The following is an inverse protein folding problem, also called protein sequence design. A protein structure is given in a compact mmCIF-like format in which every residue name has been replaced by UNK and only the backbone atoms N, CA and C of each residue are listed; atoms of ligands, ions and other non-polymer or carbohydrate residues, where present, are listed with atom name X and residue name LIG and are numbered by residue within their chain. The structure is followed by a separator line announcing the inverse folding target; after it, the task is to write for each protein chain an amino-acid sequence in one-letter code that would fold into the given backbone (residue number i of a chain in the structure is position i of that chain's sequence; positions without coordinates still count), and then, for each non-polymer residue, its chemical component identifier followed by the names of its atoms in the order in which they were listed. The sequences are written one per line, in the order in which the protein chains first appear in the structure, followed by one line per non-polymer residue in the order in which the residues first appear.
data_IF_688930703137
#
_entry.id   IF_688930703137
#
_cell.length_a   1.000
_cell.length_b   1.000
_cell.length_c   1.000
_cell.angle_alpha   90.00
_cell.angle_beta   90.00
_cell.angle_gamma   90.00
#
_symmetry.space_group_name_H-M   'P 1'
#
loop_
_entity.id
_entity.type
_entity.pdbx_description
1 polymer ?
#
# COMPACT_ATOMS: atom_id res chain seq x y z
N UNK A 1 14.86 -9.89 13.90
CA UNK A 1 14.22 -8.28 12.88
C UNK A 1 12.69 -8.36 13.22
N UNK A 2 12.09 -7.06 13.90
CA UNK A 2 11.17 -6.59 13.77
C UNK A 2 10.50 -6.88 12.40
N UNK A 3 8.77 -7.55 12.19
CA UNK A 3 8.86 -7.29 10.58
C UNK A 3 8.47 -6.35 9.75
N UNK A 4 8.11 -5.24 10.75
CA UNK A 4 8.46 -3.68 10.75
C UNK A 4 9.74 -3.02 10.06
N UNK A 5 10.92 -3.72 10.87
CA UNK A 5 12.34 -2.80 10.51
C UNK A 5 12.95 -3.41 9.37
N UNK A 6 12.75 -4.78 8.69
CA UNK A 6 12.87 -5.52 7.42
C UNK A 6 12.02 -4.68 6.76
N UNK A 7 11.11 -4.33 6.68
CA UNK A 7 10.33 -3.65 5.62
C UNK A 7 10.73 -2.30 5.46
N UNK A 8 11.46 -1.21 6.31
CA UNK A 8 11.80 -0.30 6.31
C UNK A 8 13.08 0.05 5.60
N UNK A 9 13.90 -0.96 5.81
CA UNK A 9 15.19 -1.41 5.28
C UNK A 9 14.90 -1.53 3.97
N UNK A 10 13.75 -2.60 3.48
CA UNK A 10 13.87 -2.73 2.15
C UNK A 10 13.24 -1.80 1.08
N UNK A 11 12.38 -0.93 2.05
CA UNK A 11 11.81 -0.05 1.38
C UNK A 11 12.97 1.22 1.08
N UNK A 12 14.11 1.45 1.84
CA UNK A 12 15.14 2.47 2.16
C UNK A 12 16.19 1.96 0.45
N UNK A 13 16.64 0.98 0.97
CA UNK A 13 17.15 -0.35 -0.10
C UNK A 13 16.85 0.36 -1.62
N UNK A 14 14.93 0.40 -1.96
CA UNK A 14 14.58 0.72 -2.92
C UNK A 14 14.39 2.31 -3.43
N UNK A 15 14.19 3.06 -2.08
CA UNK A 15 14.53 4.90 -2.22
C UNK A 15 15.43 4.94 -2.82
N UNK A 16 16.85 5.04 -2.42
CA UNK A 16 18.02 6.01 -3.01
C UNK A 16 18.53 5.24 -4.20
N UNK A 17 18.37 4.04 -4.85
CA UNK A 17 18.35 4.24 -6.31
C UNK A 17 17.15 4.67 -7.35
N UNK A 18 16.28 4.49 -6.84
CA UNK A 18 14.87 5.08 -7.27
C UNK A 18 15.30 6.63 -7.39
N UNK A 19 15.63 7.21 -6.26
CA UNK A 19 15.90 8.78 -6.10
C UNK A 19 16.88 9.28 -7.17
N UNK A 20 17.81 8.64 -7.26
CA UNK A 20 19.04 8.92 -8.65
C UNK A 20 18.41 8.54 -9.68
N UNK A 21 17.99 7.66 -9.84
CA UNK A 21 17.41 7.60 -10.92
C UNK A 21 16.41 8.73 -11.71
N UNK A 22 16.08 9.78 -11.02
CA UNK A 22 14.87 10.48 -11.39
C UNK A 22 15.24 11.34 -12.61
N UNK A 23 14.35 11.84 -13.20
CA UNK A 23 14.35 12.49 -14.36
C UNK A 23 13.72 13.83 -14.28
N UNK A 24 13.80 15.31 -14.85
CA UNK A 24 13.47 16.72 -14.76
C UNK A 24 11.78 15.88 -14.82
N UNK A 25 11.19 16.53 -13.84
CA UNK A 25 9.33 16.35 -14.03
C UNK A 25 9.01 14.73 -13.71
N UNK A 26 9.85 14.07 -12.99
CA UNK A 26 9.65 12.65 -12.21
C UNK A 26 10.13 12.92 -10.84
N UNK A 27 9.45 12.34 -9.58
CA UNK A 27 9.44 12.42 -8.36
C UNK A 27 9.05 11.21 -8.14
N UNK A 28 9.11 10.43 -6.84
CA UNK A 28 9.34 9.49 -6.26
C UNK A 28 9.37 9.75 -4.61
N UNK A 29 7.86 9.21 -3.99
CA UNK A 29 7.18 9.65 -2.90
C UNK A 29 7.59 8.37 -1.99
N UNK A 30 7.52 8.13 -0.69
CA UNK A 30 7.64 7.01 0.32
C UNK A 30 6.54 7.16 1.08
N UNK A 31 5.69 5.92 1.19
CA UNK A 31 4.65 5.60 2.12
C UNK A 31 3.61 6.81 1.47
N UNK A 32 3.45 7.18 0.79
CA UNK A 32 2.73 7.92 0.42
C UNK A 32 1.12 7.55 0.24
N UNK A 33 0.04 8.35 0.11
CA UNK A 33 -1.18 7.78 -0.53
C UNK A 33 -1.39 8.11 -1.89
N UNK A 34 -1.77 7.42 -2.21
CA UNK A 34 -2.59 7.23 -3.87
C UNK A 34 -3.82 7.75 -4.30
N UNK A 35 -4.42 8.69 -4.65
CA UNK A 35 -5.98 8.66 -4.75
C UNK A 35 -6.17 8.26 -6.18
N UNK A 36 -6.62 7.28 -6.66
CA UNK A 36 -7.01 7.13 -8.09
C UNK A 36 -8.78 7.14 -8.30
N UNK A 37 -9.29 7.41 -7.23
CA UNK A 37 -10.61 8.27 -7.44
C UNK A 37 -11.21 8.71 -5.76
N UNK A 38 -12.44 8.86 -6.12
CA UNK A 38 -12.75 9.72 -5.05
C UNK A 38 -13.39 8.44 -3.87
N UNK A 39 -13.63 7.82 -3.80
CA UNK A 39 -14.00 6.23 -2.93
C UNK A 39 -13.11 5.18 -2.76
N UNK A 40 -11.71 5.57 -3.45
CA UNK A 40 -10.14 4.80 -3.67
C UNK A 40 -9.13 5.24 -3.67
N UNK A 41 -8.28 5.02 -2.23
CA UNK A 41 -6.96 5.97 -2.41
C UNK A 41 -6.15 4.52 -1.66
N UNK A 42 -5.16 3.97 -2.31
CA UNK A 42 -4.36 3.49 -1.82
C UNK A 42 -3.07 3.47 -1.13
N UNK A 43 -2.51 3.00 -0.27
CA UNK A 43 -0.97 3.67 0.18
C UNK A 43 0.12 2.60 -0.88
N UNK A 44 1.02 3.59 -1.49
CA UNK A 44 1.95 2.68 -1.81
C UNK A 44 3.20 2.73 -0.90
N UNK A 45 4.17 1.97 -0.82
CA UNK A 45 5.57 1.97 -0.13
C UNK A 45 6.31 2.82 -0.62
N UNK A 46 6.22 2.95 -2.00
CA UNK A 46 7.07 3.60 -2.69
C UNK A 46 6.72 3.94 -3.97
N UNK A 47 6.07 5.81 -4.44
CA UNK A 47 5.36 5.32 -5.77
C UNK A 47 6.38 6.77 -6.81
N UNK A 48 6.79 6.48 -7.81
CA UNK A 48 6.90 7.27 -9.16
C UNK A 48 6.11 8.15 -9.65
N UNK A 49 5.73 9.69 -9.40
CA UNK A 49 4.72 10.56 -10.02
C UNK A 49 5.29 11.06 -11.23
N UNK A 50 4.95 11.82 -12.08
CA UNK A 50 5.03 13.34 -12.34
C UNK A 50 4.76 14.11 -11.84
N UNK A 51 6.14 15.27 -11.51
CA UNK A 51 5.68 15.90 -10.28
C UNK A 51 4.32 17.25 -10.75
N UNK A 52 3.41 17.11 -11.40
CA UNK A 52 2.17 17.92 -11.22
C UNK A 52 1.01 16.87 -10.46
N UNK A 53 1.55 15.24 -10.29
CA UNK A 53 0.36 14.83 -9.93
C UNK A 53 0.60 14.98 -7.62
N UNK A 54 1.76 15.06 -7.76
CA UNK A 54 2.39 15.53 -6.15
C UNK A 54 2.31 16.86 -5.37
N UNK A 55 0.88 16.35 -4.79
CA UNK A 55 -0.12 17.83 -4.48
C UNK A 55 1.27 18.31 -3.45
N UNK A 56 1.38 19.35 -2.92
CA UNK A 56 2.28 19.91 -2.10
C UNK A 56 2.00 20.10 -0.60
N UNK A 57 0.49 20.13 -0.17
CA UNK A 57 0.12 19.62 0.74
C UNK A 57 -0.30 18.62 1.63
N UNK A 58 -0.23 17.57 0.93
CA UNK A 58 -0.99 15.88 1.60
C UNK A 58 -0.20 14.92 1.18
N UNK A 59 1.28 14.97 0.91
CA UNK A 59 1.72 13.56 0.55
C UNK A 59 1.16 12.05 0.37
N UNK A 60 0.53 13.15 -0.81
CA UNK A 60 -0.73 12.20 -1.76
C UNK A 60 -0.35 12.26 -3.50
N UNK A 61 -0.15 11.65 -4.25
CA UNK A 61 -0.38 11.39 -5.81
C UNK A 61 -1.80 11.13 -6.47
N UNK A 62 -2.36 12.08 -6.95
CA UNK A 62 -3.05 12.34 -7.33
C UNK A 62 -3.06 11.56 -8.98
N UNK A 63 -4.31 10.57 -9.21
CA UNK A 63 -4.49 9.68 -9.83
C UNK A 63 -3.32 8.72 -9.73
N UNK A 64 -3.22 8.02 -11.36
CA UNK A 64 -2.19 6.55 -11.01
C UNK A 64 -1.11 7.26 -11.46
N UNK A 65 -0.14 6.77 -10.59
CA UNK A 65 1.47 6.89 -10.44
C UNK A 65 2.11 6.35 -11.87
N UNK A 66 3.22 7.02 -11.98
CA UNK A 66 4.10 5.71 -13.18
C UNK A 66 4.61 4.44 -12.97
N UNK A 67 4.70 4.51 -11.11
CA UNK A 67 5.15 3.20 -10.64
C UNK A 67 4.34 3.32 -9.25
N UNK A 68 3.84 1.97 -8.74
CA UNK A 68 3.23 1.74 -7.57
C UNK A 68 4.40 0.84 -7.34
N UNK A 69 5.31 0.84 -6.34
CA UNK A 69 6.03 -0.37 -5.67
C UNK A 69 5.45 -1.05 -4.03
N UNK A 70 5.30 -1.97 -3.82
CA UNK A 70 4.65 -2.65 -2.52
C UNK A 70 5.78 -3.21 -2.11
N UNK A 71 6.20 -3.20 -0.61
CA UNK A 71 6.98 -4.36 0.08
C UNK A 71 6.27 -5.42 0.80
N UNK A 72 6.43 -6.01 0.77
CA UNK A 72 5.08 -7.27 1.26
C UNK A 72 5.48 -7.21 2.45
N UNK A 73 4.46 -7.04 3.26
CA UNK A 73 4.88 -7.50 5.25
C UNK A 73 3.76 -8.90 5.21
N UNK A 74 4.10 -9.37 6.41
CA UNK A 74 2.95 -10.81 6.40
C UNK A 74 1.36 -10.29 6.44
N UNK A 75 0.88 -8.68 6.86
CA UNK A 75 -0.22 -8.11 7.07
C UNK A 75 -0.81 -7.61 5.58
N UNK A 76 0.19 -7.17 4.11
CA UNK A 76 -0.27 -6.70 3.28
C UNK A 76 -0.04 -7.95 2.41
N UNK A 77 1.06 -8.65 2.45
CA UNK A 77 1.30 -9.44 1.28
C UNK A 77 0.33 -10.41 0.22
N UNK A 78 -0.88 -10.93 1.18
CA UNK A 78 -2.03 -11.67 0.21
C UNK A 78 -2.64 -10.20 -0.47
N UNK A 79 -2.63 -9.29 -0.10
CA UNK A 79 -3.14 -8.15 -1.26
C UNK A 79 -2.13 -7.42 -1.63
N UNK A 80 -0.81 -7.70 -1.60
CA UNK A 80 0.04 -6.73 -2.44
C UNK A 80 -0.01 -7.62 -3.72
N UNK A 81 0.03 -9.50 -3.01
CA UNK A 81 0.38 -10.24 -4.80
C UNK A 81 -1.40 -10.67 -5.68
N UNK A 82 -2.34 -9.54 -4.85
CA UNK A 82 -3.62 -10.10 -5.42
C UNK A 82 -4.48 -8.84 -5.64
N UNK A 83 -5.06 -8.74 -4.68
CA UNK A 83 -6.48 -7.08 -4.83
C UNK A 83 -6.02 -5.73 -5.18
N UNK A 84 -4.63 -5.89 -4.41
CA UNK A 84 -3.98 -4.44 -4.98
C UNK A 84 -3.33 -4.23 -6.41
N UNK A 85 -2.84 -5.57 -6.70
CA UNK A 85 -1.99 -5.21 -7.85
C UNK A 85 -3.44 -5.25 -8.90
N UNK A 86 -4.70 -6.07 -9.11
CA UNK A 86 -5.62 -5.94 -9.65
C UNK A 86 -6.53 -4.06 -9.18
N UNK A 87 -6.70 -3.71 -8.38
CA UNK A 87 -6.83 -2.31 -8.23
C UNK A 87 -6.07 -1.15 -9.00
N UNK A 88 -4.50 -1.28 -8.92
CA UNK A 88 -3.71 -0.96 -9.65
C UNK A 88 -3.66 -0.85 -11.22
N UNK A 89 -3.76 -2.03 -11.60
CA UNK A 89 -4.47 -2.78 -12.85
C UNK A 89 -5.76 -1.46 -13.82
N UNK A 90 -6.50 -2.09 -12.89
CA UNK A 90 -7.84 -1.06 -12.88
C UNK A 90 -8.21 0.17 -13.67
N UNK A 91 -7.41 0.76 -12.51
CA UNK A 91 -6.69 2.26 -12.33
C UNK A 91 -5.91 2.30 -13.31
N UNK A 92 -4.98 1.78 -14.30
CA UNK A 92 -4.26 1.93 -15.64
C UNK A 92 -2.64 2.17 -14.62
N UNK A 93 -2.47 2.13 -13.45
CA UNK A 93 -0.93 2.39 -13.33
C UNK A 93 -0.27 1.69 -14.08
N UNK A 94 0.99 2.37 -15.09
CA UNK A 94 1.44 1.52 -15.57
C UNK A 94 2.74 0.25 -15.53
N UNK A 95 3.28 0.62 -13.89
CA UNK A 95 4.30 -0.38 -13.69
C UNK A 95 4.09 -0.69 -12.48
N UNK A 96 4.10 -1.67 -12.08
CA UNK A 96 3.77 -2.39 -10.54
C UNK A 96 4.87 -3.46 -9.85
N UNK A 97 5.01 -2.82 -9.35
CA UNK A 97 6.77 -3.98 -8.62
C UNK A 97 6.16 -4.85 -7.32
N UNK A 98 6.25 -5.92 -7.08
CA UNK A 98 6.28 -6.20 -5.63
C UNK A 98 7.47 -6.81 -5.20
N UNK A 99 8.22 -6.15 -4.19
CA UNK A 99 9.38 -6.82 -3.20
C UNK A 99 8.76 -8.02 -2.27
N UNK A 100 8.88 -8.95 -2.38
CA UNK A 100 8.12 -10.29 -1.27
C UNK A 100 9.47 -10.47 -0.67
N UNK A 101 9.19 -10.30 0.53
CA UNK A 101 10.71 -10.55 1.57
C UNK A 101 9.96 -12.29 1.98
N UNK A 102 8.92 -12.64 1.82
CA UNK A 102 8.21 -13.66 1.83
C UNK A 102 8.29 -15.16 1.47
N UNK A 103 7.75 -16.00 1.35
CA UNK A 103 7.75 -17.06 0.47
C UNK A 103 8.92 -17.80 0.94
N UNK A 104 9.20 -18.93 -0.12
CA UNK A 104 10.35 -20.04 -0.12
C UNK A 104 11.41 -19.35 0.14
N UNK A 105 11.67 -18.54 -1.08
CA UNK A 105 12.65 -17.25 -1.27
C UNK A 105 12.81 -16.07 -1.66
N UNK A 106 13.24 -14.99 -0.86
CA UNK A 106 12.88 -13.33 -1.32
C UNK A 106 13.12 -12.89 -2.49
N UNK A 107 11.79 -12.59 -3.24
CA UNK A 107 11.62 -12.40 -4.44
C UNK A 107 11.09 -10.71 -4.98
N UNK A 108 12.03 -9.91 -6.20
CA UNK A 108 11.02 -8.85 -6.90
C UNK A 108 10.16 -9.54 -7.87
N UNK A 109 9.35 -9.01 -8.06
CA UNK A 109 8.26 -9.12 -9.20
C UNK A 109 7.83 -7.56 -9.87
N UNK A 110 8.10 -7.95 -11.35
CA UNK A 110 8.19 -6.75 -12.07
C UNK A 110 6.72 -6.88 -13.10
N UNK A 111 5.80 -6.02 -12.67
CA UNK A 111 4.90 -5.87 -13.42
C UNK A 111 4.41 -4.43 -14.80
N UNK A 112 4.21 -5.00 -16.03
CA UNK A 112 3.83 -3.53 -16.64
C UNK A 112 2.19 -3.93 -17.32
N UNK A 113 1.52 -2.97 -17.23
CA UNK A 113 0.38 -2.63 -17.95
C UNK A 113 0.30 -3.17 -19.01
N UNK A 114 0.13 -3.69 -20.09
CA UNK A 114 0.12 -3.93 -21.53
C UNK A 114 -1.06 -4.10 -21.75
N UNK A 115 -2.43 -3.33 -22.88
CA UNK A 115 -3.59 -3.48 -23.19
C UNK A 115 -4.95 -3.83 -22.25
N UNK A 116 -4.32 -3.19 -20.88
CA UNK A 116 -5.28 -3.33 -19.80
C UNK A 116 -5.04 -4.32 -18.71
N UNK A 117 -3.91 -5.13 -19.05
CA UNK A 117 -3.66 -6.79 -18.46
C UNK A 117 -2.17 -6.31 -17.75
N UNK A 118 -2.04 -6.56 -16.75
CA UNK A 118 -0.18 -6.66 -16.12
C UNK A 118 -0.06 -8.05 -16.87
N UNK A 119 1.02 -7.77 -16.89
CA UNK A 119 2.20 -9.14 -17.67
C UNK A 119 3.48 -8.76 -16.52
N UNK A 120 3.46 -10.19 -15.90
CA UNK A 120 5.43 -10.23 -14.88
C UNK A 120 5.91 -10.19 -16.37
N UNK A 121 6.50 -9.51 -16.16
CA UNK A 121 7.96 -8.96 -17.11
C UNK A 121 9.78 -9.90 -16.86
N UNK A 122 9.53 -10.09 -15.53
CA UNK A 122 10.63 -10.36 -15.20
C UNK A 122 10.03 -10.58 -13.54
N UNK A 123 10.60 -12.20 -12.83
CA UNK A 123 10.68 -12.52 -11.57
C UNK A 123 12.15 -12.68 -11.13
N UNK A 124 12.56 -11.94 -9.96
CA UNK A 124 13.93 -11.42 -9.57
C UNK A 124 14.28 -12.08 -8.78
N UNK A 125 14.73 -13.52 -8.27
CA UNK A 125 15.32 -14.41 -7.05
C UNK A 125 16.73 -14.11 -6.68
N UNK A 126 17.37 -15.07 -5.87
CA UNK A 126 18.80 -15.05 -5.60
C UNK A 126 19.54 -15.05 -7.04
N UNK A 127 20.55 -13.93 -6.86
CA UNK A 127 21.51 -14.00 -7.91
C UNK A 127 21.33 -13.39 -9.24
N UNK A 128 19.94 -12.88 -9.22
CA UNK A 128 19.05 -12.34 -10.20
C UNK A 128 19.29 -11.24 -10.46
N UNK A 129 19.46 -10.25 -11.41
CA UNK A 129 19.00 -8.57 -12.08
C UNK A 129 18.14 -8.30 -13.33
N UNK A 130 17.78 -7.55 -12.49
CA UNK A 130 17.07 -7.16 -14.65
C UNK A 130 17.30 -5.26 -14.42
N UNK A 131 17.29 -4.80 -15.79
CA UNK A 131 17.74 -3.38 -16.10
C UNK A 131 15.82 -3.06 -16.23
N UNK A 132 15.73 -2.02 -15.62
CA UNK A 132 14.04 -1.58 -16.25
C UNK A 132 14.63 -0.28 -16.55
N UNK A 133 13.91 0.47 -17.79
CA UNK A 133 14.20 1.43 -18.59
C UNK A 133 12.99 2.25 -18.46
N UNK A 134 11.97 2.15 -17.71
CA UNK A 134 10.43 2.94 -17.99
C UNK A 134 9.68 2.61 -16.31
N UNK A 135 9.43 3.48 -15.31
CA UNK A 135 9.17 4.79 -15.88
C UNK A 135 10.69 5.44 -16.16
N UNK A 136 11.60 5.39 -15.12
CA UNK A 136 13.64 6.08 -15.21
C UNK A 136 13.97 4.12 -15.13
N UNK A 137 15.38 4.63 -15.42
CA UNK A 137 16.21 3.37 -15.88
C UNK A 137 17.02 3.42 -14.89
N UNK A 138 16.87 2.41 -14.07
CA UNK A 138 17.36 1.65 -13.27
C UNK A 138 17.91 0.31 -13.32
N UNK A 139 18.77 -0.68 -12.58
CA UNK A 139 19.11 -2.16 -12.42
C UNK A 139 18.95 -2.36 -10.89
N UNK A 140 17.51 -3.64 -11.28
CA UNK A 140 17.27 -4.27 -10.26
C UNK A 140 18.09 -5.61 -9.91
N UNK A 141 18.58 -5.62 -8.73
CA UNK A 141 19.68 -6.69 -8.43
C UNK A 141 18.97 -7.34 -7.25
N UNK A 142 19.02 -8.74 -6.69
CA UNK A 142 18.15 -9.40 -6.11
C UNK A 142 19.36 -8.70 -4.40
N UNK A 143 20.13 -8.95 -5.13
CA UNK A 143 21.47 -8.94 -3.58
C UNK A 143 21.12 -7.63 -3.09
N UNK A 144 21.42 -6.42 -4.04
CA UNK A 144 21.61 -4.63 -3.28
C UNK A 144 19.72 -4.73 -2.65
N UNK A 145 18.58 -5.37 -3.13
CA UNK A 145 17.71 -5.11 -2.81
C UNK A 145 17.82 -5.74 -1.23
N UNK A 146 17.49 -7.23 -0.77
CA UNK A 146 18.00 -7.88 0.08
C UNK A 146 19.16 -8.21 1.15
N UNK A 147 20.23 -7.51 0.61
CA UNK A 147 21.96 -7.35 1.74
C UNK A 147 21.27 -6.75 2.76
N UNK A 148 22.24 -7.89 3.90
CA UNK A 148 21.60 -8.08 5.03
C UNK A 148 22.78 -6.69 5.72
N UNK A 149 23.23 -5.69 4.35
CA UNK A 149 24.33 -4.71 5.53
C UNK A 149 23.73 -3.66 5.78
N UNK A 150 22.67 -3.37 6.53
CA UNK A 150 22.09 -1.94 7.01
C UNK A 150 21.54 -2.02 8.68
N UNK A 151 23.07 -1.64 9.42
CA UNK A 151 23.18 -1.41 10.92
C UNK A 151 23.10 -0.51 11.17
N UNK A 152 21.52 -0.13 11.11
CA UNK A 152 21.37 1.68 11.71
C UNK A 152 20.13 1.35 12.61
N UNK A 153 20.92 1.51 13.97
CA UNK A 153 20.07 1.63 15.27
C UNK A 153 19.21 3.71 15.35
N UNK A 154 18.16 3.57 15.29
CA UNK A 154 18.26 5.15 15.09
C UNK A 154 16.84 5.11 15.99
N UNK A 155 16.81 5.74 17.17
CA UNK A 155 15.16 5.98 18.16
C UNK A 155 14.63 6.51 17.61
N UNK A 156 12.88 6.44 16.88
CA UNK A 156 12.43 7.24 16.57
C UNK A 156 11.09 7.53 18.14
N UNK A 157 10.77 8.84 18.52
CA UNK A 157 9.79 9.16 18.97
C UNK A 157 8.11 9.66 18.24
N UNK A 158 7.28 8.82 18.57
CA UNK A 158 6.10 9.33 17.85
C UNK A 158 5.47 10.52 18.14
N UNK A 159 5.38 10.81 16.93
CA UNK A 159 4.67 12.21 16.94
C UNK A 159 2.72 11.70 17.02
N UNK A 160 2.05 12.88 17.90
CA UNK A 160 0.74 12.28 18.26
C UNK A 160 0.21 13.39 17.34
N UNK A 161 -1.08 12.75 16.10
CA UNK A 161 -1.78 13.55 15.51
C UNK A 161 -3.35 13.60 16.74
N UNK A 162 -3.75 15.77 16.27
CA UNK A 162 -4.99 15.49 17.24
C UNK A 162 -5.92 14.93 16.44
N UNK A 163 -6.82 14.42 17.18
CA UNK A 163 -8.45 13.60 16.54
C UNK A 163 -9.67 14.44 16.57
N UNK A 164 -10.31 15.14 15.38
CA UNK A 164 -11.57 15.77 14.86
C UNK A 164 -11.63 15.33 13.44
N UNK A 165 -12.74 14.71 12.99
CA UNK A 165 -13.00 14.08 12.29
C UNK A 165 -14.91 14.43 12.08
N UNK A 166 -15.56 14.49 11.10
CA UNK A 166 -17.10 14.50 10.63
C UNK A 166 -17.16 12.91 11.28
N UNK A 167 -18.90 13.42 11.13
CA UNK A 167 -19.52 11.81 11.18
C UNK A 167 -19.68 11.17 10.41
N UNK A 168 -19.59 9.89 10.00
CA UNK A 168 -19.58 8.87 8.90
C UNK A 168 -21.17 9.00 8.15
N UNK A 169 -20.53 9.08 6.70
CA UNK A 169 -21.87 8.83 5.80
C UNK A 169 -22.75 7.17 6.49
N UNK A 170 -24.02 7.53 6.10
CA UNK A 170 -24.83 6.38 6.27
C UNK A 170 -24.55 5.06 5.77
N UNK A 171 -24.69 4.15 6.11
CA UNK A 171 -24.17 2.77 5.71
C UNK A 171 -24.65 2.37 4.57
N UNK A 172 -25.36 3.18 4.05
CA UNK A 172 -25.95 2.55 2.76
C UNK A 172 -24.90 3.79 1.42
N UNK A 173 -24.39 4.88 1.62
CA UNK A 173 -23.68 5.46 1.01
C UNK A 173 -22.12 5.12 0.86
N UNK A 174 -21.35 5.39 -0.07
CA UNK A 174 -20.33 5.20 0.38
C UNK A 174 -19.13 6.02 1.06
N UNK A 175 -17.78 5.39 1.71
CA UNK A 175 -17.28 6.58 2.41
C UNK A 175 -16.14 6.70 1.20
N UNK A 176 -16.17 7.94 1.19
CA UNK A 176 -14.95 8.84 0.22
C UNK A 176 -13.86 9.52 0.77
N UNK A 177 -12.90 9.56 -0.06
CA UNK A 177 -11.54 9.73 0.62
C UNK A 177 -11.68 10.99 1.80
N UNK A 178 -11.86 11.97 1.30
CA UNK A 178 -12.58 13.19 1.81
C UNK A 178 -12.64 13.10 3.50
N UNK A 179 -13.73 12.21 3.63
CA UNK A 179 -14.27 11.34 4.89
C UNK A 179 -13.64 10.76 5.28
N UNK A 180 -12.25 10.18 4.78
CA UNK A 180 -12.06 8.71 5.42
C UNK A 180 -10.41 9.21 6.36
N UNK A 181 -9.82 10.41 5.24
CA UNK A 181 -8.55 10.78 5.80
C UNK A 181 -8.85 11.81 7.35
N UNK A 182 -9.67 12.00 7.82
CA UNK A 182 -9.99 12.58 9.53
C UNK A 182 -10.32 11.24 10.16
N UNK A 183 -10.63 9.78 10.09
CA UNK A 183 -11.05 8.84 11.31
C UNK A 183 -9.98 7.81 11.39
N UNK A 184 -9.36 7.26 12.62
CA UNK A 184 -8.45 6.94 12.50
C UNK A 184 -8.29 5.45 13.88
N UNK A 185 -8.85 4.38 13.99
CA UNK A 185 -8.65 3.45 14.88
C UNK A 185 -6.94 3.26 15.13
N UNK A 186 -6.78 3.70 16.79
CA UNK A 186 -4.99 3.24 17.30
C UNK A 186 -4.92 1.97 16.77
N UNK A 187 -3.90 1.47 16.16
CA UNK A 187 -3.35 0.40 15.70
C UNK A 187 -3.27 -0.47 14.68
N UNK A 188 -4.13 0.39 13.41
CA UNK A 188 -3.39 0.07 12.38
C UNK A 188 -1.88 -0.09 11.97
N UNK A 189 -1.44 -0.95 11.11
CA UNK A 189 -0.39 -0.67 10.72
C UNK A 189 -0.10 0.14 8.84
N UNK A 190 -1.50 0.09 8.98
CA UNK A 190 -1.60 0.86 7.45
C UNK A 190 -2.82 0.58 7.40
N UNK A 191 -3.39 1.67 6.55
CA UNK A 191 -4.84 1.92 6.01
C UNK A 191 -4.88 2.35 4.63
N UNK A 192 -6.10 2.07 3.93
CA UNK A 192 -6.66 2.44 2.73
C UNK A 192 -7.67 2.30 2.72
N UNK A 193 -8.93 2.64 1.70
CA UNK A 193 -9.60 2.84 1.29
C UNK A 193 -10.02 2.32 0.02
N UNK A 194 -10.67 1.11 -0.23
CA UNK A 194 -10.65 0.74 -2.24
C UNK A 194 -12.19 0.15 -2.46
N UNK A 195 -12.84 1.10 -3.45
CA UNK A 195 -14.02 0.76 -3.54
C UNK A 195 -15.26 1.67 -2.62
N UNK A 196 -15.09 2.57 -1.90
CA UNK A 196 -15.64 2.90 -0.31
C UNK A 196 -15.38 1.82 0.32
N UNK A 197 -15.00 1.18 0.68
CA UNK A 197 -14.37 0.11 1.71
C UNK A 197 -13.23 0.28 2.48
N UNK A 198 -13.14 0.96 4.07
CA UNK A 198 -12.26 1.33 4.67
C UNK A 198 -11.36 -0.04 4.86
N UNK A 199 -10.25 -0.26 4.78
CA UNK A 199 -9.33 -1.54 5.00
C UNK A 199 -8.07 -1.41 5.89
N UNK A 200 -7.99 -2.11 7.07
CA UNK A 200 -7.21 -1.80 8.50
C UNK A 200 -6.12 -3.05 8.31
N UNK A 201 -4.83 -3.07 8.08
CA UNK A 201 -4.06 -3.99 8.14
C UNK A 201 -3.25 -3.78 9.49
N UNK A 202 -3.29 -5.60 9.96
CA UNK A 202 -2.41 -5.25 11.01
C UNK A 202 -2.84 -7.18 11.53
N UNK A 203 -2.45 -7.39 12.93
CA UNK A 203 -2.61 -8.29 13.74
C UNK A 203 -3.87 -8.05 14.14
N UNK A 204 -5.30 -8.82 13.83
CA UNK A 204 -6.69 -8.60 14.15
C UNK A 204 -7.03 -10.07 14.87
N UNK A 205 -7.91 -9.66 15.98
CA UNK A 205 -8.93 -10.68 16.46
C UNK A 205 -10.14 -10.35 16.29
N UNK A 206 -11.24 -11.60 17.16
CA UNK A 206 -12.48 -11.08 16.96
C UNK A 206 -12.80 -9.78 18.19
N UNK A 207 -12.39 -9.40 19.22
CA UNK A 207 -12.23 -8.16 19.95
C UNK A 207 -12.06 -6.86 19.33
N UNK A 208 -11.35 -6.96 18.15
CA UNK A 208 -11.48 -6.04 17.35
C UNK A 208 -12.16 -6.21 16.31
N UNK A 209 -12.85 -7.06 15.73
CA UNK A 209 -13.97 -6.71 15.02
C UNK A 209 -15.28 -6.61 15.29
N UNK A 210 -15.26 -7.04 17.21
CA UNK A 210 -16.36 -6.17 17.70
C UNK A 210 -16.26 -4.69 17.81
N UNK A 211 -15.00 -4.05 18.14
CA UNK A 211 -14.99 -2.75 18.14
C UNK A 211 -15.46 -2.14 16.71
N UNK A 212 -14.92 -2.58 16.02
CA UNK A 212 -15.08 -2.22 14.58
C UNK A 212 -16.42 -2.16 14.27
N UNK A 213 -17.54 -2.84 14.49
CA UNK A 213 -19.15 -3.00 14.54
C UNK A 213 -19.59 -1.93 15.41
N UNK A 214 -18.99 -1.75 16.51
CA UNK A 214 -19.88 -0.35 17.42
C UNK A 214 -19.16 0.37 16.57
N UNK A 215 -18.00 0.68 15.73
CA UNK A 215 -17.80 2.10 15.59
C UNK A 215 -18.21 2.37 13.91
N UNK A 216 -18.83 1.62 13.38
CA UNK A 216 -18.87 1.41 11.68
C UNK A 216 -20.73 0.81 12.03
N UNK A 217 -21.75 1.40 12.58
CA UNK A 217 -22.82 0.79 12.78
C UNK A 217 -23.46 -0.07 11.74
N UNK A 218 -24.19 -0.49 11.19
CA UNK A 218 -24.92 -1.07 10.41
C UNK A 218 -23.78 -1.57 8.67
N UNK A 219 -22.46 -1.35 8.67
CA UNK A 219 -21.34 -2.09 7.68
C UNK A 219 -21.10 -3.25 8.11
N UNK A 220 -20.93 -4.00 7.27
CA UNK A 220 -20.62 -5.23 7.73
C UNK A 220 -19.27 -5.01 7.53
N UNK A 221 -18.15 -6.18 9.07
CA UNK A 221 -17.08 -5.81 9.43
C UNK A 221 -16.57 -7.37 8.97
N UNK A 222 -15.33 -7.18 8.31
CA UNK A 222 -15.17 -8.65 7.72
C UNK A 222 -13.66 -8.70 8.29
N UNK A 223 -13.21 -9.70 9.13
CA UNK A 223 -11.82 -10.44 8.89
C UNK A 223 -11.46 -11.20 7.70
N UNK A 224 -10.57 -10.87 6.82
CA UNK A 224 -9.99 -11.90 5.85
C UNK A 224 -8.79 -12.53 5.93
N UNK A 225 -8.61 -13.03 7.28
CA UNK A 225 -7.70 -13.89 7.94
C UNK A 225 -8.20 -14.74 8.94
N UNK A 226 -7.41 -15.73 9.34
CA UNK A 226 -7.73 -16.40 10.65
C UNK A 226 -7.39 -15.38 11.81
N UNK A 227 -8.35 -15.67 12.90
CA UNK A 227 -8.27 -14.18 14.03
C UNK A 227 -6.58 -14.64 14.67
N UNK A 228 -5.93 -13.39 15.10
CA UNK A 228 -4.66 -13.21 15.93
C UNK A 228 -3.54 -13.42 14.50
N UNK A 229 -3.81 -13.56 13.17
CA UNK A 229 -2.81 -13.32 12.02
C UNK A 229 -2.92 -12.54 11.86
N UNK A 230 -1.54 -11.67 11.11
CA UNK A 230 -1.30 -11.03 10.09
C UNK A 230 -2.46 -10.90 9.29
N UNK A 231 -3.23 -9.44 8.96
CA UNK A 231 -4.22 -9.82 7.61
C UNK A 231 -4.54 -8.74 7.59
N UNK A 232 -5.96 -8.19 7.57
CA UNK A 232 -7.03 -7.01 7.40
C UNK A 232 -8.43 -7.61 7.52
N UNK A 233 -8.65 -6.18 8.50
CA UNK A 233 -10.27 -6.08 8.71
C UNK A 233 -10.89 -4.88 7.70
N UNK A 234 -11.85 -5.52 6.85
CA UNK A 234 -12.45 -4.78 5.66
C UNK A 234 -13.63 -4.42 6.39
N UNK A 235 -14.06 -3.09 5.81
CA UNK A 235 -15.11 -2.64 6.14
C UNK A 235 -16.47 -2.35 5.23
N UNK A 236 -17.28 -3.43 5.42
CA UNK A 236 -17.56 -3.60 3.93
C UNK A 236 -19.39 -2.60 3.86
N UNK A 237 -20.33 -2.48 3.13
CA UNK A 237 -21.23 -2.03 2.77
C UNK A 237 -21.88 -2.41 3.42
N UNK A 238 -23.00 -1.92 4.66
CA UNK A 238 -24.40 -2.42 4.84
C UNK A 238 -24.94 -3.71 3.80
N UNK A 239 -25.62 -4.89 4.19
CA UNK A 239 -26.76 -5.58 3.63
C UNK A 239 -28.03 -4.45 2.95
N UNK A 240 -28.43 -4.87 1.53
CA UNK A 240 -28.90 -4.06 1.16
C UNK A 240 -30.38 -4.27 1.98
N UNK A 241 -31.21 -2.96 2.63
CA UNK A 241 -32.17 -3.49 2.58
C UNK A 241 -33.33 -4.39 2.47
N UNK A 242 -34.14 -5.08 3.18
CA UNK A 242 -34.94 -6.06 2.33
C UNK A 242 -35.60 -5.37 1.66
N UNK A 243 -36.07 -5.59 0.28
CA UNK A 243 -37.15 -5.23 -0.05
C UNK A 243 -38.48 -5.78 -0.23
#
# INVERSE_FOLDING_TARGET
MGHSLLHQILVSNLVVPVAVAETAGIRSLTGCGVRLADDTWLRADLAVCRGEQCDGERWCVQGPPLLAVEVASPASRARDLGAKKDAYQRFGVPHYWVVDPGGDEPTVRVHELLDGVYAERVRIGPGGRHEVTAPLPIELAHEAIFDESSRWAGHWRGNSMEHTGPDLPSCEEPILVDAFGHRWPTGAEKVELEDGCPIFYGEWDERDVAIAERTYPGRVVRLDQPAGRPGTITILPGPEPAA
#
